data_IF_891787733401
#
_entry.id   IF_891787733401
#
_cell.length_a   1.000
_cell.length_b   1.000
_cell.length_c   1.000
_cell.angle_alpha   90.00
_cell.angle_beta   90.00
_cell.angle_gamma   90.00
#
_symmetry.space_group_name_H-M   'P 1'
#
loop_
_entity.id
_entity.type
_entity.pdbx_description
1 polymer ?
#
# COMPACT_ATOMS: atom_id res chain seq x y z
N UNK A 1 46.45 5.25 -25.15
CA UNK A 1 47.09 3.99 -23.79
C UNK A 1 47.50 4.32 -22.65
N UNK A 2 46.42 4.86 -21.87
CA UNK A 2 47.00 5.24 -20.16
C UNK A 2 46.22 3.97 -19.38
N UNK A 3 47.44 3.11 -18.27
CA UNK A 3 46.87 2.48 -17.97
C UNK A 3 46.64 3.24 -16.37
N UNK A 4 46.00 2.45 -16.19
CA UNK A 4 45.34 2.79 -14.48
C UNK A 4 45.03 1.69 -13.88
N UNK A 5 46.38 1.53 -13.06
CA UNK A 5 46.02 -0.18 -12.12
C UNK A 5 45.82 -0.08 -11.02
N UNK A 6 44.36 -0.42 -10.47
CA UNK A 6 43.54 -0.04 -9.33
C UNK A 6 44.14 -1.41 -7.89
N UNK A 7 44.63 -0.99 -7.30
CA UNK A 7 44.72 -2.18 -6.17
C UNK A 7 43.86 -2.38 -5.42
N UNK A 8 43.04 -3.49 -5.55
CA UNK A 8 42.39 -3.92 -4.20
C UNK A 8 43.07 -4.38 -3.25
N UNK A 9 42.72 -4.08 -1.72
CA UNK A 9 43.15 -4.45 -0.62
C UNK A 9 42.00 -5.33 -0.03
N UNK A 10 41.87 -6.60 0.12
CA UNK A 10 41.07 -7.71 0.65
C UNK A 10 41.44 -7.31 2.06
N UNK A 11 40.33 -6.89 2.92
CA UNK A 11 40.41 -7.34 4.70
C UNK A 11 39.01 -8.31 4.49
N UNK A 12 40.15 -9.62 4.70
CA UNK A 12 39.42 -10.90 5.76
C UNK A 12 39.02 -10.54 6.98
N UNK A 13 37.70 -10.73 7.67
CA UNK A 13 37.13 -11.31 8.97
C UNK A 13 36.94 -12.06 9.04
N UNK A 14 37.62 -12.91 9.88
CA UNK A 14 37.04 -14.35 10.06
C UNK A 14 35.90 -14.32 11.46
N UNK A 15 34.67 -15.25 11.04
CA UNK A 15 33.98 -14.97 12.31
C UNK A 15 33.75 -16.71 12.51
N UNK A 16 33.91 -16.90 13.72
CA UNK A 16 33.54 -18.65 14.32
C UNK A 16 32.36 -18.48 14.62
N UNK A 17 31.32 -19.36 13.92
CA UNK A 17 30.30 -20.12 14.27
C UNK A 17 30.75 -21.01 14.65
N UNK A 18 30.82 -21.36 16.11
CA UNK A 18 30.26 -22.75 16.65
C UNK A 18 28.48 -23.37 16.77
N UNK A 19 28.64 -24.21 15.94
CA UNK A 19 27.51 -25.22 15.51
C UNK A 19 27.03 -25.88 16.87
N UNK A 20 25.63 -25.53 17.53
CA UNK A 20 25.11 -26.60 18.37
C UNK A 20 24.02 -27.22 17.77
N UNK A 21 24.44 -28.79 17.81
CA UNK A 21 23.45 -29.55 17.03
C UNK A 21 22.78 -30.31 18.45
N UNK A 22 21.41 -30.14 18.49
CA UNK A 22 20.39 -30.89 18.91
C UNK A 22 19.79 -31.76 18.01
N UNK A 23 20.09 -33.31 19.15
CA UNK A 23 19.53 -34.05 18.27
C UNK A 23 18.06 -34.40 19.61
N UNK A 24 16.81 -34.61 18.25
CA UNK A 24 15.36 -35.20 19.20
C UNK A 24 15.23 -35.91 18.18
N UNK A 25 14.52 -37.32 19.22
CA UNK A 25 14.16 -38.22 18.72
C UNK A 25 13.02 -39.00 18.11
N UNK A 26 12.91 -39.17 16.77
CA UNK A 26 12.21 -40.03 16.25
C UNK A 26 11.04 -40.61 16.94
N UNK A 27 9.57 -40.64 17.46
CA UNK A 27 8.70 -41.91 17.67
C UNK A 27 7.77 -41.51 16.94
N UNK A 28 7.44 -43.00 16.43
CA UNK A 28 6.27 -43.36 15.24
C UNK A 28 5.37 -44.06 15.95
N UNK A 29 4.15 -43.92 15.83
CA UNK A 29 2.73 -44.36 15.64
C UNK A 29 2.20 -44.26 14.10
N UNK A 30 2.05 -45.95 14.60
CA UNK A 30 1.43 -46.19 13.07
C UNK A 30 0.22 -46.54 13.60
N UNK A 31 -0.83 -46.16 13.29
CA UNK A 31 -2.39 -47.00 13.94
C UNK A 31 -3.49 -46.73 12.25
N UNK A 32 -3.51 -47.86 11.61
CA UNK A 32 -4.62 -48.03 10.44
C UNK A 32 -5.25 -48.20 11.02
N UNK A 33 -6.66 -47.31 10.63
CA UNK A 33 -8.09 -47.55 10.87
C UNK A 33 -8.33 -47.53 10.08
N UNK A 34 -9.23 -48.59 9.43
CA UNK A 34 -10.32 -48.85 7.70
C UNK A 34 -11.69 -48.67 8.60
N UNK A 35 -12.75 -48.23 8.11
CA UNK A 35 -14.08 -48.11 8.18
C UNK A 35 -15.03 -47.50 6.73
N UNK A 36 -15.22 -48.54 5.91
CA UNK A 36 -16.57 -48.67 5.50
C UNK A 36 -17.24 -47.04 4.83
N UNK A 37 -17.90 -46.97 3.47
CA UNK A 37 -18.74 -46.40 2.85
C UNK A 37 -19.98 -47.01 2.84
N UNK A 38 -20.55 -45.71 3.54
CA UNK A 38 -22.35 -46.11 2.82
C UNK A 38 -22.99 -44.82 1.69
N UNK A 39 -22.78 -44.86 0.96
CA UNK A 39 -23.53 -44.25 -0.14
C UNK A 39 -25.23 -44.00 0.09
N UNK A 40 -25.54 -42.84 0.77
CA UNK A 40 -26.78 -42.49 0.48
C UNK A 40 -27.13 -41.22 -0.20
N UNK A 41 -27.76 -41.19 -1.26
CA UNK A 41 -28.65 -40.64 -2.26
C UNK A 41 -29.56 -39.81 -1.44
N UNK A 42 -29.54 -38.54 -0.74
CA UNK A 42 -30.50 -37.78 -0.37
C UNK A 42 -30.28 -36.65 -0.89
N UNK A 43 -31.04 -35.55 -0.86
CA UNK A 43 -31.35 -34.32 -1.64
C UNK A 43 -30.73 -33.83 -0.26
N UNK A 44 -29.47 -32.47 -0.50
CA UNK A 44 -29.11 -32.01 0.36
C UNK A 44 -29.89 -30.50 0.44
N UNK A 45 -30.54 -30.69 1.90
CA UNK A 45 -31.34 -29.24 2.52
C UNK A 45 -29.65 -28.65 3.15
N UNK A 46 -29.41 -27.49 2.74
CA UNK A 46 -28.21 -26.98 2.90
C UNK A 46 -28.49 -26.41 4.99
N UNK A 47 -27.95 -27.92 5.36
CA UNK A 47 -27.60 -27.98 7.11
C UNK A 47 -26.72 -26.41 7.09
N UNK A 48 -26.66 -25.51 7.66
CA UNK A 48 -26.00 -24.54 8.09
C UNK A 48 -24.64 -25.19 9.08
N UNK A 49 -23.81 -25.84 8.63
CA UNK A 49 -23.12 -26.34 9.87
C UNK A 49 -22.55 -25.49 11.13
N UNK A 50 -22.94 -25.31 11.50
CA UNK A 50 -22.78 -24.54 13.34
C UNK A 50 -21.45 -24.05 13.07
N UNK A 51 -21.22 -22.43 12.52
CA UNK A 51 -19.69 -21.82 12.65
C UNK A 51 -20.27 -21.03 13.57
N UNK A 52 -19.21 -21.45 14.67
CA UNK A 52 -19.62 -20.35 16.04
C UNK A 52 -19.63 -18.87 15.83
N UNK A 53 -20.21 -18.48 15.45
CA UNK A 53 -20.35 -16.46 14.90
C UNK A 53 -19.39 -15.67 15.59
N UNK A 54 -17.99 -16.16 14.65
CA UNK A 54 -17.08 -15.25 14.36
C UNK A 54 -16.98 -13.85 13.38
N UNK A 55 -18.23 -13.28 13.77
CA UNK A 55 -18.33 -11.91 13.69
C UNK A 55 -17.58 -10.85 14.14
N UNK A 56 -16.50 -9.96 14.13
CA UNK A 56 -16.10 -8.77 14.37
C UNK A 56 -17.62 -7.77 14.58
N UNK A 57 -17.61 -7.95 16.04
CA UNK A 57 -18.32 -6.97 16.79
C UNK A 57 -17.83 -5.30 16.80
N UNK A 58 -18.27 -4.24 16.39
CA UNK A 58 -17.70 -3.24 16.37
C UNK A 58 -18.15 -2.16 15.83
N UNK A 59 -18.61 -0.26 16.47
CA UNK A 59 -19.11 0.47 15.23
C UNK A 59 -17.33 1.01 14.91
N UNK A 60 -17.06 1.23 13.84
CA UNK A 60 -16.07 1.35 13.04
C UNK A 60 -15.31 2.40 12.74
N UNK A 61 -14.16 3.22 13.81
CA UNK A 61 -13.33 4.17 13.69
C UNK A 61 -12.11 3.63 13.15
N UNK A 62 -11.73 4.87 12.12
CA UNK A 62 -10.16 4.25 11.48
C UNK A 62 -8.89 4.20 12.52
N UNK A 63 -8.60 2.79 12.51
CA UNK A 63 -7.52 2.75 13.41
C UNK A 63 -6.43 3.46 12.49
N UNK A 64 -6.26 4.10 11.59
CA UNK A 64 -4.81 4.48 10.87
C UNK A 64 -4.11 3.57 10.38
N UNK A 65 -3.08 3.68 10.45
CA UNK A 65 -1.80 3.17 9.98
C UNK A 65 -1.00 2.57 10.92
N UNK A 66 -1.21 0.86 10.51
CA UNK A 66 -0.48 -0.29 11.29
C UNK A 66 1.19 -0.17 10.49
N UNK A 67 1.98 -0.11 11.14
CA UNK A 67 3.20 -0.27 10.73
C UNK A 67 4.30 -1.05 11.98
N UNK A 68 5.28 -1.74 11.45
CA UNK A 68 6.20 -2.26 12.53
C UNK A 68 7.09 -0.97 13.62
N UNK A 69 7.47 0.07 13.06
CA UNK A 69 7.82 0.66 13.85
C UNK A 69 7.81 2.20 13.20
N UNK A 70 6.70 1.91 13.13
CA UNK A 70 5.82 3.16 12.65
C UNK A 70 4.41 3.73 13.27
N UNK A 71 4.31 5.32 13.45
CA UNK A 71 2.30 5.12 13.72
C UNK A 71 1.97 6.46 12.48
N UNK A 72 0.57 7.03 12.88
CA UNK A 72 -0.12 7.89 12.38
C UNK A 72 -0.32 9.03 12.97
N UNK A 73 -0.51 9.85 12.14
CA UNK A 73 -1.16 11.04 12.90
C UNK A 73 -1.70 11.98 11.69
N UNK A 74 -3.19 12.33 12.46
CA UNK A 74 -3.28 13.22 11.25
C UNK A 74 -2.59 14.76 11.70
N UNK A 75 -2.60 15.50 10.53
CA UNK A 75 -1.93 17.19 10.73
C UNK A 75 -3.30 18.37 9.30
N UNK A 76 -3.66 19.33 10.64
CA UNK A 76 -4.40 20.09 9.31
C UNK A 76 -3.10 20.91 8.94
N UNK A 77 -3.82 20.96 7.44
CA UNK A 77 -2.31 22.44 6.27
C UNK A 77 -3.44 23.07 6.42
N UNK A 78 -2.59 24.17 6.55
CA UNK A 78 -3.98 25.87 6.06
C UNK A 78 -2.78 26.76 5.00
N UNK A 79 -3.42 27.39 4.31
CA UNK A 79 -2.70 27.75 3.03
C UNK A 79 -3.37 28.50 2.05
N UNK A 80 -3.02 28.97 1.33
CA UNK A 80 -3.78 29.74 0.12
C UNK A 80 -3.04 29.44 -1.35
N UNK A 81 -4.22 28.77 -2.36
CA UNK A 81 -3.63 28.74 -3.72
C UNK A 81 -4.37 29.57 -4.82
N UNK A 82 -3.77 29.73 -5.45
CA UNK A 82 -4.00 30.82 -7.33
C UNK A 82 -4.18 29.62 -8.17
N UNK A 83 -5.00 29.66 -9.18
CA UNK A 83 -5.29 29.04 -10.36
C UNK A 83 -6.35 30.00 -11.06
N UNK A 84 -5.54 30.00 -12.39
CA UNK A 84 -6.02 30.84 -13.73
C UNK A 84 -6.97 29.96 -13.94
N UNK A 85 -8.94 30.37 -13.76
CA UNK A 85 -9.85 29.69 -14.09
C UNK A 85 -10.05 29.56 -15.68
N UNK A 86 -8.90 29.38 -15.98
CA UNK A 86 -8.86 28.58 -17.35
C UNK A 86 -9.24 27.57 -17.84
N UNK A 87 -9.47 26.71 -19.14
CA UNK A 87 -9.13 25.49 -19.28
C UNK A 87 -9.66 24.54 -18.42
N UNK A 88 -9.11 23.30 -17.78
CA UNK A 88 -9.23 22.47 -17.01
C UNK A 88 -10.01 22.80 -15.75
N UNK A 89 -9.41 24.09 -15.47
CA UNK A 89 -9.82 24.49 -14.18
C UNK A 89 -11.05 25.57 -14.39
N UNK A 90 -11.45 25.68 -15.52
CA UNK A 90 -13.03 26.77 -15.56
C UNK A 90 -13.76 26.25 -14.30
N UNK A 91 -14.17 27.16 -13.58
CA UNK A 91 -15.43 26.89 -12.95
C UNK A 91 -15.44 26.54 -11.83
N UNK A 92 -13.36 26.38 -11.25
CA UNK A 92 -12.87 26.07 -10.09
C UNK A 92 -13.58 26.77 -8.77
N UNK A 93 -13.99 27.72 -8.78
CA UNK A 93 -14.64 28.77 -7.86
C UNK A 93 -15.66 28.29 -7.47
N UNK A 94 -17.03 27.11 -7.99
CA UNK A 94 -18.03 26.51 -7.33
C UNK A 94 -17.82 24.96 -7.81
N UNK A 95 -16.99 24.67 -7.93
CA UNK A 95 -16.66 22.79 -8.02
C UNK A 95 -15.58 22.52 -7.32
N UNK A 96 -16.60 21.59 -5.85
CA UNK A 96 -15.52 21.52 -4.70
C UNK A 96 -14.17 20.14 -4.90
N UNK A 97 -14.56 19.05 -6.34
CA UNK A 97 -13.63 18.45 -6.73
C UNK A 97 -12.40 18.98 -7.59
N UNK A 98 -12.98 19.95 -8.42
CA UNK A 98 -11.44 20.66 -8.72
C UNK A 98 -11.10 21.66 -7.70
N UNK A 99 -11.56 22.24 -6.93
CA UNK A 99 -10.66 22.70 -5.43
C UNK A 99 -9.82 21.74 -4.72
N UNK A 100 -10.76 20.52 -4.20
CA UNK A 100 -9.53 19.05 -3.75
C UNK A 100 -8.52 18.91 -4.80
N UNK A 101 -8.79 18.97 -5.65
CA UNK A 101 -7.67 18.90 -7.09
C UNK A 101 -6.77 19.51 -6.49
N UNK A 102 -7.19 21.15 -7.03
CA UNK A 102 -6.22 22.18 -6.85
C UNK A 102 -5.41 21.89 -5.30
N UNK A 103 -6.03 21.87 -4.43
CA UNK A 103 -5.56 21.78 -2.73
C UNK A 103 -4.62 20.45 -3.30
N UNK A 104 -4.40 19.20 -3.40
CA UNK A 104 -3.87 18.04 -3.84
C UNK A 104 -2.81 18.62 -4.19
N UNK A 105 -2.92 19.32 -5.38
CA UNK A 105 -1.81 19.53 -6.07
C UNK A 105 -0.56 20.49 -5.40
N UNK A 106 -1.32 21.60 -4.38
CA UNK A 106 -0.10 22.15 -3.52
C UNK A 106 0.91 21.41 -2.93
N UNK A 107 -0.40 20.91 -2.16
CA UNK A 107 0.45 19.94 -1.10
C UNK A 107 0.78 19.19 -1.38
N UNK A 108 1.04 18.76 -2.52
CA UNK A 108 2.09 17.70 -2.93
C UNK A 108 3.76 18.34 -2.75
N UNK A 109 3.45 19.71 -2.96
CA UNK A 109 5.17 20.12 -2.35
C UNK A 109 5.45 19.81 -0.67
N UNK A 110 5.02 20.41 -0.29
CA UNK A 110 5.29 19.95 1.15
C UNK A 110 6.10 18.86 1.45
N UNK A 111 6.25 17.84 0.68
CA UNK A 111 6.73 16.44 1.09
C UNK A 111 8.23 16.91 1.45
N UNK A 112 8.90 17.73 0.81
CA UNK A 112 10.53 17.52 1.12
C UNK A 112 10.58 18.38 2.82
N UNK A 113 9.44 19.30 2.80
CA UNK A 113 9.25 19.88 4.06
C UNK A 113 9.07 19.05 5.47
N UNK A 114 8.01 18.65 4.93
CA UNK A 114 7.83 17.12 5.92
C UNK A 114 8.95 16.40 6.12
N UNK A 115 9.28 15.42 5.14
CA UNK A 115 10.26 14.40 5.16
C UNK A 115 12.05 14.85 5.84
N UNK A 116 11.92 16.77 6.17
CA UNK A 116 12.88 17.23 7.13
C UNK A 116 12.37 17.27 8.20
N UNK A 117 11.46 17.51 8.60
CA UNK A 117 10.96 17.30 9.59
C UNK A 117 10.57 15.96 10.35
N UNK A 118 10.95 14.90 9.83
CA UNK A 118 11.02 13.31 9.96
C UNK A 118 9.37 12.63 9.82
N UNK A 119 8.66 13.33 9.06
CA UNK A 119 7.40 12.71 8.57
C UNK A 119 7.16 12.24 7.58
N UNK A 120 6.58 10.90 7.05
CA UNK A 120 5.99 10.70 5.95
C UNK A 120 5.15 11.06 5.60
N UNK A 121 4.52 11.75 4.37
CA UNK A 121 3.66 12.14 3.79
C UNK A 121 2.40 12.17 3.11
N UNK A 122 0.95 12.02 3.04
CA UNK A 122 -0.09 11.58 2.33
C UNK A 122 0.05 12.95 1.84
N UNK A 123 0.09 12.40 0.04
CA UNK A 123 0.20 13.58 -0.84
C UNK A 123 -1.05 14.17 -1.29
N UNK A 124 -2.28 13.09 -0.43
CA UNK A 124 -3.96 13.75 -0.99
C UNK A 124 -4.42 14.00 0.00
N UNK A 125 -5.05 15.14 -0.05
CA UNK A 125 -6.04 15.61 2.03
C UNK A 125 -6.90 14.50 1.56
N UNK A 126 -7.20 14.43 2.75
CA UNK A 126 -8.48 13.59 3.45
C UNK A 126 -10.14 14.15 3.25
N UNK A 127 -9.64 15.68 4.27
CA UNK A 127 -10.76 16.38 3.62
C UNK A 127 -10.30 17.60 3.26
N UNK A 128 -10.86 18.61 2.87
CA UNK A 128 -10.51 19.71 2.11
C UNK A 128 -11.83 20.84 3.00
N UNK A 129 -11.16 22.05 3.35
CA UNK A 129 -12.21 22.70 3.83
C UNK A 129 -12.21 24.03 2.94
N UNK A 130 -12.93 25.04 2.17
CA UNK A 130 -12.82 25.69 1.71
C UNK A 130 -13.00 27.05 2.81
N UNK A 131 -12.45 27.73 3.34
CA UNK A 131 -12.73 29.36 3.73
C UNK A 131 -12.80 30.51 3.23
N UNK A 132 -12.55 30.96 2.07
CA UNK A 132 -12.54 31.69 1.32
C UNK A 132 -12.12 31.24 -0.19
N UNK A 133 -12.81 32.19 -0.88
CA UNK A 133 -12.58 32.31 -2.30
C UNK A 133 -12.58 33.86 -3.25
N UNK A 134 -11.89 34.25 -3.77
CA UNK A 134 -11.42 35.41 -3.81
C UNK A 134 -11.29 35.32 -5.80
N UNK A 135 -11.85 36.01 -6.33
CA UNK A 135 -11.91 36.44 -8.26
C UNK A 135 -10.44 37.68 -7.89
N UNK A 136 -9.64 37.34 -8.32
CA UNK A 136 -8.23 38.35 -8.46
C UNK A 136 -8.04 38.45 -10.14
N UNK A 137 -7.06 39.55 -10.23
CA UNK A 137 -6.84 39.97 -11.87
C UNK A 137 -6.07 38.96 -12.33
N UNK A 138 -5.37 37.80 -11.42
CA UNK A 138 -4.38 36.90 -11.90
C UNK A 138 -4.91 35.53 -11.65
N UNK A 139 -6.44 35.32 -11.52
CA UNK A 139 -7.28 34.22 -11.27
C UNK A 139 -7.74 33.73 -10.33
N UNK A 140 -8.41 32.81 -9.82
CA UNK A 140 -8.82 32.57 -8.25
C UNK A 140 -7.86 32.30 -7.05
N UNK A 141 -8.03 32.67 -6.30
CA UNK A 141 -7.81 32.82 -5.00
C UNK A 141 -8.38 31.84 -4.04
N UNK A 142 -7.80 30.83 -3.74
CA UNK A 142 -8.73 30.09 -2.56
C UNK A 142 -7.93 29.76 -0.98
N UNK A 143 -8.56 30.31 -0.11
CA UNK A 143 -7.83 29.73 1.11
C UNK A 143 -8.68 28.54 1.77
N UNK A 144 -7.47 27.89 2.25
CA UNK A 144 -7.82 26.13 2.63
C UNK A 144 -7.35 26.02 3.91
N UNK A 145 -8.39 24.76 4.70
CA UNK A 145 -7.98 24.02 5.59
C UNK A 145 -8.16 22.26 4.95
N UNK A 146 -6.75 21.97 5.12
CA UNK A 146 -6.87 20.44 4.54
C UNK A 146 -6.49 19.22 5.65
N UNK A 147 -7.32 18.23 5.85
CA UNK A 147 -6.51 17.27 6.51
C UNK A 147 -5.92 16.36 5.90
N UNK A 148 -4.52 15.55 6.50
CA UNK A 148 -3.94 14.66 5.82
C UNK A 148 -2.75 13.85 6.78
N UNK A 149 -2.76 13.01 6.23
CA UNK A 149 -2.30 11.98 7.29
C UNK A 149 -0.64 12.01 6.95
N UNK A 150 -0.12 12.14 8.07
CA UNK A 150 1.52 11.44 8.04
C UNK A 150 2.17 10.56 8.98
N UNK A 151 3.65 9.38 8.08
CA UNK A 151 3.60 8.85 9.36
C UNK A 151 5.09 9.31 10.38
N UNK A 152 5.05 8.83 11.59
CA UNK A 152 6.21 9.07 12.05
C UNK A 152 6.80 8.19 12.53
N UNK A 153 8.05 7.71 12.80
CA UNK A 153 9.04 6.85 13.12
C UNK A 153 8.86 6.29 14.73
N UNK A 154 8.48 5.36 14.96
CA UNK A 154 8.45 4.65 16.36
C UNK A 154 9.93 4.39 17.13
N UNK A 155 9.54 4.86 18.11
CA UNK A 155 11.09 5.05 19.18
C UNK A 155 10.25 4.52 20.52
N UNK A 156 9.86 3.21 20.30
CA UNK A 156 9.27 2.71 21.53
C UNK A 156 7.63 2.54 21.93
N UNK A 157 6.93 3.26 22.85
CA UNK A 157 5.43 3.65 22.62
C UNK A 157 5.34 4.28 21.60
N UNK A 158 3.86 4.26 21.29
CA UNK A 158 3.45 5.86 20.42
C UNK A 158 3.26 6.80 21.49
N UNK A 159 4.00 7.74 20.50
CA UNK A 159 3.89 9.47 21.44
C UNK A 159 2.23 9.65 21.62
N UNK A 160 2.18 10.08 22.64
CA UNK A 160 0.91 11.29 22.67
C UNK A 160 0.81 12.41 21.71
N UNK A 161 -0.36 12.86 21.63
CA UNK A 161 -0.29 14.20 21.38
C UNK A 161 0.31 15.49 21.64
N UNK A 162 0.71 15.37 23.02
CA UNK A 162 1.41 15.85 23.99
C UNK A 162 2.86 16.87 23.27
N UNK A 163 3.39 14.97 23.35
CA UNK A 163 4.64 14.92 22.84
C UNK A 163 5.25 15.21 21.43
N UNK A 164 4.18 14.90 20.09
CA UNK A 164 4.11 15.75 18.89
C UNK A 164 3.52 17.04 18.72
N UNK A 165 2.61 17.56 20.06
CA UNK A 165 2.04 19.21 19.41
C UNK A 165 3.15 20.34 18.65
N UNK A 166 4.20 19.68 19.58
CA UNK A 166 5.75 20.56 18.88
C UNK A 166 5.61 20.31 17.35
N UNK A 167 5.39 19.40 16.96
CA UNK A 167 6.02 19.40 15.55
C UNK A 167 5.02 20.36 14.66
N UNK A 168 4.61 21.36 14.88
CA UNK A 168 4.10 22.30 13.74
C UNK A 168 5.61 22.88 13.07
N UNK A 169 5.13 22.84 11.42
CA UNK A 169 6.28 23.40 11.10
C UNK A 169 5.69 24.39 9.98
N UNK A 170 6.56 25.08 9.40
CA UNK A 170 6.53 25.92 7.92
C UNK A 170 6.46 25.43 6.98
N UNK A 171 6.21 25.07 5.52
CA UNK A 171 6.58 24.40 4.31
C UNK A 171 5.77 25.57 3.48
N UNK A 172 7.39 25.74 2.82
CA UNK A 172 7.57 26.44 1.50
C UNK A 172 6.91 25.88 0.44
N UNK A 173 5.83 26.43 0.31
CA UNK A 173 4.76 25.89 -1.50
C UNK A 173 4.78 26.84 -2.68
N UNK A 174 4.71 26.40 -3.76
CA UNK A 174 4.14 27.44 -4.44
C UNK A 174 2.82 27.86 -4.38
N UNK A 175 2.61 29.27 -4.57
CA UNK A 175 1.21 30.21 -4.48
C UNK A 175 0.58 29.72 -5.93
N UNK A 176 1.37 29.11 -7.04
CA UNK A 176 0.54 28.68 -8.08
C UNK A 176 0.87 27.61 -8.25
N UNK A 177 0.52 26.23 -8.21
CA UNK A 177 1.57 24.69 -7.93
C UNK A 177 0.97 23.79 -9.42
N UNK A 178 0.98 25.17 -10.71
CA UNK A 178 1.18 24.54 -12.06
C UNK A 178 1.86 25.71 -13.12
N UNK A 179 1.76 24.98 -14.48
CA UNK A 179 1.89 25.95 -15.38
C UNK A 179 3.39 26.75 -15.57
N UNK A 180 4.39 25.99 -14.37
CA UNK A 180 5.75 26.11 -14.51
C UNK A 180 6.67 26.13 -15.55
N UNK A 181 6.94 27.00 -16.24
CA UNK A 181 8.14 26.91 -17.24
C UNK A 181 9.76 25.49 -17.36
N UNK A 182 9.81 25.25 -17.90
CA UNK A 182 11.24 24.28 -17.92
C UNK A 182 12.15 25.02 -16.88
N UNK A 183 12.53 26.31 -17.67
CA UNK A 183 13.38 27.21 -16.49
C UNK A 183 13.34 27.34 -14.96
N UNK A 184 11.87 27.73 -14.89
CA UNK A 184 11.75 27.79 -13.51
C UNK A 184 11.82 26.10 -12.52
N UNK A 185 11.42 25.16 -13.32
CA UNK A 185 11.29 23.73 -12.75
C UNK A 185 13.09 23.39 -12.43
N UNK A 186 13.39 23.92 -13.59
CA UNK A 186 15.07 23.62 -13.31
C UNK A 186 15.93 24.41 -12.07
N UNK A 187 15.22 25.74 -12.19
CA UNK A 187 15.95 26.36 -11.04
C UNK A 187 15.55 26.41 -9.85
N UNK A 188 14.60 25.61 -9.59
CA UNK A 188 13.82 25.43 -7.89
C UNK A 188 13.64 23.70 -7.44
N UNK A 189 14.24 22.81 -8.32
CA UNK A 189 14.71 21.83 -8.30
C UNK A 189 16.31 20.97 -8.53
N UNK A 190 16.11 20.05 -7.34
CA UNK A 190 17.52 19.01 -7.36
C UNK A 190 17.37 17.53 -7.75
N UNK A 191 18.26 17.00 -8.65
CA UNK A 191 17.94 16.03 -8.92
C UNK A 191 19.28 15.14 -8.86
N UNK A 192 19.46 14.53 -8.28
CA UNK A 192 20.75 13.67 -8.09
C UNK A 192 20.92 11.80 -8.45
N UNK A 193 19.67 11.79 -9.32
CA UNK A 193 19.60 10.67 -10.07
C UNK A 193 19.71 10.11 -11.52
N UNK A 194 19.71 11.06 -12.20
CA UNK A 194 20.03 11.20 -13.60
C UNK A 194 18.43 11.78 -14.20
N UNK A 195 17.35 11.76 -13.59
CA UNK A 195 15.62 11.71 -14.04
C UNK A 195 15.57 13.09 -14.88
N UNK A 196 14.62 12.92 -15.46
CA UNK A 196 14.29 14.42 -16.05
C UNK A 196 13.47 15.00 -15.38
N UNK A 197 13.55 16.55 -14.76
CA UNK A 197 12.39 16.99 -14.74
C UNK A 197 11.25 17.56 -15.32
N UNK A 198 10.17 17.22 -14.95
CA UNK A 198 8.66 17.17 -15.39
C UNK A 198 7.82 17.84 -15.32
N UNK A 199 6.70 18.10 -15.80
CA UNK A 199 5.18 19.28 -14.66
C UNK A 199 5.27 17.96 -13.60
N UNK A 200 5.03 16.74 -14.20
CA UNK A 200 3.90 15.53 -13.26
C UNK A 200 5.06 15.15 -12.20
N UNK A 201 6.31 15.52 -11.72
CA UNK A 201 7.53 15.15 -10.98
C UNK A 201 8.15 15.98 -10.62
N UNK A 202 7.75 17.32 -11.14
CA UNK A 202 8.70 18.30 -10.13
C UNK A 202 8.40 18.48 -8.92
N UNK A 203 6.99 18.86 -8.48
CA UNK A 203 7.33 18.24 -7.00
C UNK A 203 8.14 17.28 -5.96
N UNK A 204 8.07 16.54 -6.56
CA UNK A 204 9.47 15.37 -6.39
C UNK A 204 10.62 15.92 -6.00
N UNK A 205 11.02 16.71 -6.82
CA UNK A 205 12.38 17.46 -7.16
C UNK A 205 12.33 18.93 -6.27
N UNK A 206 11.07 19.33 -6.16
CA UNK A 206 11.15 20.69 -5.38
C UNK A 206 12.23 20.65 -4.15
N UNK A 207 13.08 22.42 -4.22
CA UNK A 207 13.82 23.18 -3.98
C UNK A 207 13.50 24.15 -3.66
N UNK A 208 12.84 24.97 -3.02
CA UNK A 208 12.48 26.25 -3.28
C UNK A 208 13.60 26.89 -2.65
N UNK A 209 15.22 26.58 -1.79
CA UNK A 209 15.54 27.15 -1.05
C UNK A 209 17.20 27.28 -2.47
N UNK A 210 17.14 26.76 -3.57
CA UNK A 210 18.19 27.49 -4.70
C UNK A 210 17.99 28.50 -4.37
N UNK A 211 19.40 29.60 -4.98
CA UNK A 211 19.64 30.96 -5.60
C UNK A 211 18.72 30.92 -6.50
N UNK A 212 18.54 30.48 -7.42
CA UNK A 212 17.80 30.93 -8.15
C UNK A 212 16.25 30.64 -8.50
N UNK A 213 15.09 29.85 -7.52
CA UNK A 213 14.31 29.74 -7.90
C UNK A 213 13.34 30.87 -7.70
N UNK A 214 12.56 31.30 -8.77
CA UNK A 214 11.96 32.47 -9.09
C UNK A 214 10.84 32.31 -9.13
N UNK A 215 10.08 31.33 -8.21
CA UNK A 215 8.70 30.91 -7.91
C UNK A 215 7.73 32.26 -7.37
N UNK A 216 6.65 32.13 -7.27
CA UNK A 216 5.58 32.94 -6.23
C UNK A 216 5.37 31.79 -4.92
N UNK A 217 6.39 31.77 -4.20
CA UNK A 217 6.31 31.06 -2.89
C UNK A 217 5.72 31.76 -2.02
N UNK A 218 4.39 30.85 -0.98
CA UNK A 218 3.80 31.35 0.41
C UNK A 218 4.71 30.35 1.08
N UNK A 219 3.83 30.06 2.52
CA UNK A 219 4.13 29.37 3.81
C UNK A 219 2.30 29.14 3.91
N UNK A 220 3.04 27.33 4.16
CA UNK A 220 1.79 26.88 4.33
C UNK A 220 2.19 26.34 6.18
N UNK A 221 0.88 26.32 6.94
CA UNK A 221 1.06 26.06 8.55
C UNK A 221 0.92 24.39 8.14
N UNK A 222 1.71 23.54 8.88
CA UNK A 222 1.29 22.21 9.18
C UNK A 222 1.29 22.23 10.61
N UNK A 223 0.18 21.75 10.89
CA UNK A 223 0.05 21.31 12.22
C UNK A 223 -0.68 20.16 12.77
N UNK A 224 0.42 18.64 13.35
CA UNK A 224 -0.05 17.78 14.12
C UNK A 224 -1.96 18.08 14.92
N UNK A 225 -2.64 17.31 14.83
CA UNK A 225 -3.95 17.50 15.35
C UNK A 225 -4.27 16.02 16.21
N UNK A 226 -4.17 15.09 15.64
CA UNK A 226 -4.10 14.31 16.69
C UNK A 226 -3.07 12.90 16.04
N UNK A 227 -2.80 12.06 17.21
CA UNK A 227 -2.16 10.57 16.94
C UNK A 227 -3.24 9.62 17.19
N UNK A 228 -3.03 8.58 16.31
CA UNK A 228 -3.71 7.40 16.11
C UNK A 228 -3.21 6.61 16.88
N UNK A 229 -4.12 5.68 17.56
CA UNK A 229 -3.78 4.54 18.72
C UNK A 229 -3.19 3.48 17.34
N UNK A 230 -2.43 2.62 17.80
CA UNK A 230 -2.06 1.12 17.13
C UNK A 230 -2.40 0.10 17.87
N UNK A 231 -3.91 0.01 17.18
CA UNK A 231 -4.54 -1.67 17.86
C UNK A 231 -3.75 -2.53 17.83
N UNK A 232 -4.29 -3.59 18.45
CA UNK A 232 -4.34 -5.14 17.57
C UNK A 232 -5.22 -5.12 17.19
N UNK A 233 -4.67 -5.35 15.11
CA UNK A 233 -5.71 -5.87 14.55
C UNK A 233 -5.57 -6.71 13.39
N UNK A 234 -6.84 -7.62 12.84
CA UNK A 234 -6.13 -8.57 12.24
C UNK A 234 -6.97 -8.71 10.52
N UNK A 235 -6.39 -9.05 9.43
CA UNK A 235 -7.20 -8.76 8.21
C UNK A 235 -8.45 -9.33 8.40
N UNK A 236 -9.46 -9.27 7.66
CA UNK A 236 -11.15 -9.34 7.76
C UNK A 236 -11.48 -10.96 7.23
N UNK A 237 -10.31 -12.10 8.17
CA UNK A 237 -10.45 -13.17 7.48
C UNK A 237 -11.88 -13.83 7.41
N UNK A 238 -12.72 -13.69 7.96
CA UNK A 238 -14.34 -14.02 7.32
C UNK A 238 -14.85 -13.46 6.02
N UNK A 239 -14.10 -12.37 5.63
CA UNK A 239 -14.62 -11.59 4.09
C UNK A 239 -13.76 -12.41 3.70
N UNK A 240 -12.37 -12.62 3.38
CA UNK A 240 -11.64 -13.19 2.67
C UNK A 240 -11.81 -14.82 2.03
N UNK A 241 -12.83 -15.70 3.27
CA UNK A 241 -12.56 -16.81 3.34
C UNK A 241 -14.50 -17.43 2.46
N UNK A 242 -14.30 -17.20 1.53
CA UNK A 242 -15.71 -17.30 0.35
C UNK A 242 -15.42 -19.06 -0.41
N UNK A 243 -16.61 -19.60 -0.11
CA UNK A 243 -16.59 -21.33 -0.15
C UNK A 243 -16.30 -21.70 -1.41
N UNK A 244 -15.58 -22.10 -2.05
CA UNK A 244 -15.23 -22.31 -3.44
C UNK A 244 -16.60 -23.65 -4.23
N UNK A 245 -16.65 -23.56 -5.55
CA UNK A 245 -17.33 -24.39 -6.04
C UNK A 245 -17.56 -25.69 -5.24
N UNK A 246 -15.85 -26.52 -5.58
CA UNK A 246 -15.15 -27.18 -4.70
C UNK A 246 -16.16 -27.90 -3.33
N UNK A 247 -16.39 -26.61 -2.38
CA UNK A 247 -16.36 -26.72 -1.63
C UNK A 247 -15.30 -26.20 0.04
N UNK A 248 -14.20 -26.22 -0.85
CA UNK A 248 -12.68 -26.02 -0.13
C UNK A 248 -13.64 -24.16 0.34
N UNK A 249 -12.97 -23.77 1.14
CA UNK A 249 -12.53 -22.25 1.66
C UNK A 249 -11.51 -21.79 1.32
N UNK A 250 -11.49 -20.10 0.76
CA UNK A 250 -10.41 -19.39 1.01
C UNK A 250 -10.68 -18.32 -0.21
N UNK A 251 -9.74 -17.95 -1.02
CA UNK A 251 -9.85 -16.54 -2.17
C UNK A 251 -8.83 -16.84 -2.71
N UNK A 252 -9.40 -15.92 -3.60
CA UNK A 252 -8.03 -15.64 -4.96
C UNK A 252 -7.30 -14.34 -5.13
N UNK A 253 -5.92 -14.28 -5.55
CA UNK A 253 -4.71 -13.61 -5.47
C UNK A 253 -4.72 -13.17 -6.83
N UNK A 254 -4.42 -11.86 -6.84
CA UNK A 254 -3.67 -11.36 -8.41
C UNK A 254 -2.24 -10.80 -7.67
N UNK A 255 -1.11 -11.42 -8.40
CA UNK A 255 0.12 -10.50 -8.91
C UNK A 255 0.31 -9.80 -9.23
N UNK A 256 0.63 -8.81 -9.98
CA UNK A 256 0.89 -7.95 -10.91
C UNK A 256 1.66 -6.87 -11.22
N UNK A 257 2.59 -7.94 -11.41
CA UNK A 257 4.27 -6.89 -11.71
C UNK A 257 4.56 -6.52 -12.91
N UNK A 258 4.58 -5.08 -12.60
CA UNK A 258 5.26 -4.19 -13.90
C UNK A 258 6.44 -5.29 -14.74
N UNK A 259 6.62 -4.57 -16.18
CA UNK A 259 7.84 -4.07 -16.51
C UNK A 259 8.81 -3.92 -15.89
N UNK A 260 10.10 -4.72 -16.05
CA UNK A 260 10.92 -4.39 -15.34
C UNK A 260 12.20 -3.46 -16.15
N UNK A 261 13.21 -2.68 -15.46
CA UNK A 261 13.58 -1.43 -16.31
C UNK A 261 14.59 -2.04 -17.61
N UNK A 262 15.08 -3.18 -17.37
CA UNK A 262 16.69 -3.59 -18.08
C UNK A 262 16.10 -4.84 -18.63
N UNK A 263 15.21 -5.62 -17.70
CA UNK A 263 14.30 -6.97 -19.04
C UNK A 263 12.79 -6.79 -17.95
N UNK A 264 12.11 -6.90 -18.98
CA UNK A 264 10.56 -6.95 -18.58
C UNK A 264 9.94 -7.67 -18.03
N UNK A 265 10.71 -9.27 -18.01
CA UNK A 265 10.03 -10.11 -16.83
C UNK A 265 10.78 -10.57 -15.63
N UNK A 266 11.78 -9.85 -15.09
CA UNK A 266 12.41 -9.57 -14.06
C UNK A 266 11.60 -9.99 -12.78
N UNK A 267 11.10 -8.84 -12.43
CA UNK A 267 9.90 -8.57 -11.44
C UNK A 267 8.84 -9.77 -11.48
N UNK A 268 8.64 -10.32 -12.50
CA UNK A 268 7.44 -11.50 -12.69
C UNK A 268 8.07 -12.75 -12.30
N UNK A 269 9.68 -13.15 -12.62
CA UNK A 269 10.63 -14.04 -12.72
C UNK A 269 10.98 -14.39 -11.16
N UNK A 270 11.32 -13.32 -10.74
CA UNK A 270 11.60 -13.13 -9.46
C UNK A 270 10.44 -13.65 -8.30
N UNK A 271 9.05 -13.00 -8.38
CA UNK A 271 7.73 -13.60 -8.11
C UNK A 271 7.49 -14.99 -8.33
N UNK A 272 7.17 -15.39 -9.90
CA UNK A 272 7.82 -17.21 -9.56
C UNK A 272 8.09 -17.92 -9.14
N UNK A 273 9.57 -17.12 -9.10
CA UNK A 273 10.95 -18.24 -7.82
C UNK A 273 10.25 -18.23 -6.58
N UNK A 274 9.99 -16.78 -6.25
CA UNK A 274 9.14 -17.07 -4.72
C UNK A 274 8.26 -18.02 -4.53
N UNK A 275 7.01 -18.15 -5.31
CA UNK A 275 5.99 -19.18 -5.13
C UNK A 275 6.60 -20.64 -5.59
N UNK A 276 7.44 -20.65 -6.39
CA UNK A 276 8.25 -22.29 -6.71
C UNK A 276 8.81 -22.59 -5.92
N UNK A 277 9.80 -21.73 -5.44
CA UNK A 277 10.72 -21.96 -4.57
C UNK A 277 10.83 -22.15 -3.32
N UNK A 278 10.30 -21.11 -3.01
CA UNK A 278 10.30 -21.25 -1.76
C UNK A 278 8.71 -20.85 -0.96
N UNK A 279 7.72 -21.02 -1.57
CA UNK A 279 6.13 -21.98 -1.31
C UNK A 279 6.32 -23.17 -1.75
N UNK A 280 7.11 -23.74 -2.85
CA UNK A 280 6.75 -25.05 -3.37
C UNK A 280 5.36 -25.00 -3.94
N UNK A 281 5.13 -24.91 -4.78
CA UNK A 281 3.56 -24.26 -5.37
C UNK A 281 4.49 -24.80 -6.76
N UNK A 282 3.29 -25.67 -7.74
CA UNK A 282 3.61 -25.69 -9.31
C UNK A 282 2.44 -25.23 -9.40
N UNK A 283 3.09 -24.14 -10.71
CA UNK A 283 2.26 -23.37 -11.76
C UNK A 283 1.77 -23.87 -12.84
N UNK A 284 0.67 -23.88 -13.19
CA UNK A 284 -0.11 -23.59 -14.21
C UNK A 284 -0.46 -22.47 -15.46
N UNK A 285 0.32 -22.95 -16.62
CA UNK A 285 -0.31 -21.81 -17.60
C UNK A 285 -1.54 -21.53 -17.65
N UNK A 286 -2.37 -20.37 -17.53
CA UNK A 286 -3.72 -20.28 -18.48
C UNK A 286 -4.11 -20.23 -19.25
N UNK A 287 -5.10 -20.87 -19.94
CA UNK A 287 -5.28 -21.11 -21.35
C UNK A 287 -4.77 -20.28 -22.60
N UNK A 288 -4.89 -18.67 -22.09
CA UNK A 288 -4.45 -17.73 -23.14
C UNK A 288 -3.27 -17.35 -22.90
N UNK A 289 -2.48 -18.19 -22.12
CA UNK A 289 -1.21 -17.88 -21.87
C UNK A 289 -0.74 -16.43 -20.44
N UNK A 290 -1.98 -15.63 -20.31
CA UNK A 290 -1.83 -14.25 -20.16
C UNK A 290 -1.04 -14.37 -18.51
N UNK A 291 -0.98 -15.83 -17.89
CA UNK A 291 -0.84 -15.69 -16.40
C UNK A 291 -0.09 -17.30 -15.89
N UNK A 292 0.24 -17.29 -14.94
CA UNK A 292 0.10 -18.46 -14.56
C UNK A 292 -0.26 -19.02 -13.07
N UNK A 293 -0.97 -20.03 -12.76
CA UNK A 293 -1.91 -20.36 -11.65
C UNK A 293 -1.15 -21.33 -10.94
N UNK A 294 -1.52 -20.83 -9.35
CA UNK A 294 -0.85 -21.51 -8.43
C UNK A 294 -2.12 -21.78 -7.79
N UNK A 295 -2.08 -23.04 -6.94
CA UNK A 295 -3.36 -23.47 -5.88
C UNK A 295 -2.68 -23.64 -4.66
N UNK A 296 -2.94 -23.29 -3.78
CA UNK A 296 -2.15 -23.68 -2.35
C UNK A 296 -3.37 -24.10 -1.30
N UNK A 297 -3.38 -25.45 -1.14
CA UNK A 297 -4.28 -25.65 0.01
C UNK A 297 -3.36 -26.45 1.04
N UNK A 298 -4.55 -25.94 2.16
CA UNK A 298 -4.10 -26.62 3.18
C UNK A 298 -5.35 -26.35 4.43
N UNK A 299 -5.24 -27.97 4.49
CA UNK A 299 -6.80 -28.39 5.33
C UNK A 299 -7.48 -28.29 4.12
N UNK A 300 -8.94 -27.20 4.82
CA UNK A 300 -10.18 -26.81 3.85
C UNK A 300 -9.88 -25.57 3.50
N UNK A 301 -8.94 -25.09 3.77
CA UNK A 301 -8.35 -23.58 3.11
C UNK A 301 -7.29 -24.06 1.85
N UNK A 302 -8.52 -23.04 0.23
CA UNK A 302 -7.54 -23.01 -0.33
C UNK A 302 -7.34 -21.34 -0.88
N UNK A 303 -6.13 -21.18 -1.73
CA UNK A 303 -5.70 -19.99 -1.78
C UNK A 303 -5.13 -20.17 -3.62
N UNK A 304 -5.82 -19.08 -4.55
CA UNK A 304 -5.99 -19.34 -6.16
C UNK A 304 -4.92 -18.23 -6.26
N UNK A 305 -3.62 -18.26 -6.58
CA UNK A 305 -2.91 -17.00 -6.85
C UNK A 305 -2.70 -16.70 -8.63
N UNK A 306 -2.86 -16.12 -8.99
CA UNK A 306 -2.84 -15.69 -10.20
C UNK A 306 -1.38 -14.67 -10.80
N UNK A 307 -0.18 -15.40 -11.16
CA UNK A 307 1.00 -14.17 -11.54
C UNK A 307 0.75 -13.97 -12.76
N UNK A 308 0.22 -12.43 -13.47
CA UNK A 308 0.17 -11.96 -14.41
C UNK A 308 1.26 -11.82 -15.19
N UNK A 309 1.61 -12.10 -16.44
CA UNK A 309 2.55 -11.95 -17.27
C UNK A 309 2.75 -10.32 -18.02
N UNK A 310 3.73 -9.29 -17.82
CA UNK A 310 4.03 -8.39 -18.31
C UNK A 310 4.01 -8.21 -19.81
N UNK A 311 4.67 -9.20 -19.70
CA UNK A 311 4.94 -9.15 -21.52
C UNK A 311 3.52 -9.41 -22.01
N UNK A 312 2.50 -10.27 -21.96
CA UNK A 312 1.41 -10.19 -22.16
C UNK A 312 0.36 -9.06 -22.32
N UNK A 313 0.58 -8.20 -21.44
CA UNK A 313 -0.20 -6.97 -21.65
C UNK A 313 -0.37 -6.10 -22.98
N UNK A 314 -0.80 -6.01 -23.76
CA UNK A 314 -1.06 -5.54 -24.80
C UNK A 314 -0.78 -3.54 -24.32
N UNK A 315 0.30 -2.80 -25.10
CA UNK A 315 0.65 -1.63 -24.86
C UNK A 315 -1.04 -0.59 -25.07
N UNK A 316 -1.14 -1.16 -25.68
CA UNK A 316 -2.48 0.08 -26.79
C UNK A 316 -3.35 -0.50 -25.54
N UNK A 317 -4.14 -0.91 -24.49
CA UNK A 317 -4.81 -0.81 -23.26
C UNK A 317 -3.83 -0.80 -22.25
N UNK A 318 -2.60 -0.51 -22.37
CA UNK A 318 -1.74 -0.22 -21.18
C UNK A 318 -2.00 -0.99 -19.88
N UNK A 319 -0.91 -0.88 -18.98
CA UNK A 319 -0.25 -1.80 -18.24
C UNK A 319 -1.85 -1.31 -16.80
N UNK A 320 -2.12 0.04 -16.88
CA UNK A 320 -3.25 0.42 -15.58
C UNK A 320 -4.16 -0.35 -15.98
N UNK A 321 -4.84 -0.40 -17.35
CA UNK A 321 -6.43 -1.13 -17.41
C UNK A 321 -6.33 -2.14 -17.20
N UNK A 322 -4.93 -2.98 -17.18
CA UNK A 322 -4.59 -4.03 -16.50
C UNK A 322 -5.31 -4.80 -15.46
N UNK A 323 -4.19 -3.84 -14.47
CA UNK A 323 -4.00 -3.83 -13.25
C UNK A 323 -5.50 -3.17 -12.35
N UNK A 324 -6.51 -2.59 -13.25
CA UNK A 324 -7.43 -2.08 -12.43
C UNK A 324 -8.66 -3.31 -13.04
N UNK A 325 -8.62 -4.01 -14.03
CA UNK A 325 -9.11 -5.20 -14.45
C UNK A 325 -9.01 -6.55 -13.12
N UNK A 326 -7.76 -6.29 -12.60
CA UNK A 326 -7.77 -7.30 -11.66
C UNK A 326 -8.30 -6.99 -10.15
N UNK A 327 -8.06 -5.81 -9.69
CA UNK A 327 -8.83 -5.09 -9.04
C UNK A 327 -10.31 -5.07 -8.95
N UNK A 328 -11.17 -5.63 -9.80
CA UNK A 328 -12.17 -5.67 -9.64
C UNK A 328 -12.71 -7.54 -9.70
N UNK A 329 -11.87 -8.00 -9.38
CA UNK A 329 -12.11 -9.78 -9.92
C UNK A 329 -11.16 -10.74 -8.62
N UNK A 330 -10.44 -10.05 -7.84
CA UNK A 330 -9.39 -10.58 -6.78
C UNK A 330 -9.65 -9.52 -5.48
N UNK A 331 -9.58 -10.48 -4.15
CA UNK A 331 -9.74 -10.04 -2.97
C UNK A 331 -8.29 -9.77 -2.21
N UNK A 332 -7.27 -10.62 -3.08
CA UNK A 332 -6.35 -9.98 -2.93
C UNK A 332 -5.43 -9.33 -4.19
N UNK A 333 -4.69 -8.23 -4.16
CA UNK A 333 -4.09 -7.60 -5.27
C UNK A 333 -2.84 -7.24 -5.32
N UNK A 334 -1.53 -7.78 -5.63
CA UNK A 334 -0.48 -7.30 -5.39
C UNK A 334 0.04 -6.58 -6.63
N UNK A 335 0.31 -5.12 -6.36
CA UNK A 335 0.69 -4.44 -7.37
C UNK A 335 2.41 -4.41 -6.97
N UNK A 336 3.39 -4.54 -8.16
CA UNK A 336 4.47 -4.49 -8.03
C UNK A 336 5.29 -3.76 -9.75
N UNK A 337 5.57 -1.90 -9.38
CA UNK A 337 5.51 -1.01 -10.21
C UNK A 337 6.83 -0.15 -9.92
N UNK A 338 6.15 0.90 -10.70
CA UNK A 338 6.93 2.60 -10.18
C UNK A 338 5.68 3.19 -10.13
N UNK A 339 5.77 4.39 -9.03
CA UNK A 339 5.05 5.06 -8.27
C UNK A 339 4.40 5.76 -8.70
N UNK A 340 5.32 6.33 -10.18
CA UNK A 340 4.92 7.60 -10.68
C UNK A 340 4.59 8.88 -10.42
N UNK A 341 5.43 8.78 -9.26
CA UNK A 341 5.60 10.34 -8.14
C UNK A 341 3.87 10.80 -7.87
N UNK A 342 2.99 9.94 -7.95
CA UNK A 342 1.53 9.94 -7.35
C UNK A 342 1.00 10.98 -8.52
N UNK A 343 1.30 10.99 -9.66
CA UNK A 343 0.96 12.24 -10.66
C UNK A 343 -0.29 11.18 -11.25
N UNK A 344 0.00 9.77 -11.08
CA UNK A 344 -1.07 9.10 -12.27
C UNK A 344 -1.67 8.36 -10.84
N UNK A 345 -3.60 8.73 -11.86
CA UNK A 345 -4.53 8.51 -11.22
C UNK A 345 -4.75 6.94 -11.27
N UNK A 346 -4.04 6.05 -10.81
CA UNK A 346 -3.78 4.64 -11.01
C UNK A 346 -4.98 3.78 -10.40
N UNK A 347 -5.34 4.25 -9.19
CA UNK A 347 -6.17 3.54 -7.95
C UNK A 347 -7.58 4.58 -7.88
N UNK A 348 -8.14 5.88 -8.61
CA UNK A 348 -9.08 6.64 -8.50
C UNK A 348 -10.43 6.34 -9.03
N UNK A 349 -10.28 5.20 -9.87
CA UNK A 349 -11.57 4.65 -10.82
C UNK A 349 -12.47 4.12 -9.50
N UNK A 350 -13.75 3.88 -9.12
CA UNK A 350 -14.37 3.33 -8.88
C UNK A 350 -14.78 2.33 -9.48
N UNK A 351 -14.60 2.25 -10.26
CA UNK A 351 -15.21 0.87 -11.41
C UNK A 351 -14.41 -0.14 -11.49
N UNK A 352 -13.35 0.20 -11.14
CA UNK A 352 -12.17 -0.85 -11.24
C UNK A 352 -12.22 -1.83 -9.99
N UNK A 353 -12.80 -1.56 -9.06
CA UNK A 353 -12.88 -2.47 -7.67
C UNK A 353 -13.99 -3.25 -7.47
N UNK A 354 -13.87 -4.55 -6.88
CA UNK A 354 -14.47 -5.21 -6.17
C UNK A 354 -15.33 -4.53 -5.20
N UNK A 355 -16.87 -4.97 -4.90
CA UNK A 355 -17.44 -4.58 -3.73
C UNK A 355 -17.32 -5.10 -2.61
N UNK A 356 -16.53 -6.01 -2.97
CA UNK A 356 -16.25 -7.26 -1.59
C UNK A 356 -15.20 -6.26 -0.97
N UNK A 357 -14.44 -7.07 0.11
CA UNK A 357 -13.42 -6.86 1.11
C UNK A 357 -11.88 -7.42 0.42
N UNK A 358 -11.27 -6.38 0.53
CA UNK A 358 -9.91 -6.47 -0.60
C UNK A 358 -8.81 -5.78 0.26
N UNK A 359 -7.45 -6.99 0.12
CA UNK A 359 -6.64 -6.41 0.66
C UNK A 359 -5.11 -6.08 -0.42
N UNK A 360 -5.19 -4.43 -0.66
CA UNK A 360 -4.46 -4.27 -1.90
C UNK A 360 -3.16 -3.45 -1.40
N UNK A 361 -1.97 -4.61 -1.73
CA UNK A 361 -0.32 -4.25 -1.52
C UNK A 361 -0.32 -3.57 -3.04
N UNK A 362 0.58 -2.45 -2.40
CA UNK A 362 1.26 -1.53 -3.53
C UNK A 362 2.45 -1.56 -3.28
N UNK A 363 3.63 -2.34 -4.09
CA UNK A 363 5.15 -2.22 -3.63
C UNK A 363 5.91 -1.33 -5.08
N UNK A 364 5.60 -0.05 -4.35
CA UNK A 364 6.54 0.90 -5.34
C UNK A 364 6.88 1.67 -4.27
N UNK A 365 7.61 2.78 -4.84
CA UNK A 365 8.52 3.79 -3.95
C UNK A 365 7.66 4.61 -3.45
N UNK A 366 7.34 5.01 -1.99
CA UNK A 366 6.52 5.79 -1.37
C UNK A 366 5.54 5.51 -1.26
N UNK A 367 4.80 4.29 -1.66
CA UNK A 367 3.09 3.74 -1.99
C UNK A 367 2.06 4.53 -1.26
N UNK A 368 2.45 4.43 0.10
CA UNK A 368 1.75 5.16 1.12
C UNK A 368 1.32 6.84 0.75
N UNK A 369 2.73 7.56 0.31
CA UNK A 369 2.26 9.04 0.09
C UNK A 369 1.35 9.18 -1.22
N UNK A 370 1.11 8.05 -2.03
CA UNK A 370 0.65 8.20 -3.42
C UNK A 370 -0.99 7.84 -3.50
N UNK A 371 -1.22 6.58 -3.12
CA UNK A 371 -1.76 5.43 -3.34
C UNK A 371 -2.70 5.27 -2.39
N UNK A 372 -2.43 5.09 -1.28
CA UNK A 372 -3.45 4.84 0.22
C UNK A 372 -4.95 5.31 -0.28
N UNK A 373 -5.13 6.83 -0.58
CA UNK A 373 -6.09 7.75 -0.35
C UNK A 373 -6.84 7.23 -1.83
N UNK A 374 -5.93 7.08 -3.02
CA UNK A 374 -6.52 6.60 -4.15
C UNK A 374 -7.83 5.41 -3.87
N UNK A 375 -7.24 4.20 -3.35
CA UNK A 375 -8.12 3.35 -3.19
C UNK A 375 -9.34 3.79 -1.86
N UNK A 376 -8.95 4.13 -0.98
CA UNK A 376 -10.02 4.64 0.15
C UNK A 376 -11.05 5.74 -0.91
N UNK A 377 -10.53 6.51 -1.60
CA UNK A 377 -11.87 7.75 -2.68
C UNK A 377 -12.69 6.71 -3.45
N UNK A 378 -11.76 5.41 -3.97
CA UNK A 378 -12.45 4.54 -5.02
C UNK A 378 -13.39 3.52 -4.39
N UNK A 379 -12.86 2.98 -3.10
CA UNK A 379 -13.88 2.17 -2.33
C UNK A 379 -15.34 2.94 -1.86
N UNK A 380 -15.34 4.37 -1.68
CA UNK A 380 -16.04 5.17 -0.65
C UNK A 380 -17.74 4.65 -1.31
N UNK A 381 -18.57 4.77 -0.46
CA UNK A 381 -19.60 4.37 -1.13
C UNK A 381 -20.89 5.66 0.22
N UNK A 382 -21.56 5.72 -0.20
CA UNK A 382 -22.88 6.94 0.82
C UNK A 382 -23.20 6.07 2.17
N UNK A 383 -22.62 4.63 2.63
CA UNK A 383 -22.38 4.07 3.84
C UNK A 383 -21.34 3.76 4.58
N UNK A 384 -20.13 4.12 3.38
CA UNK A 384 -19.04 4.41 4.23
C UNK A 384 -18.37 5.26 3.39
N UNK A 385 -18.17 6.87 3.50
CA UNK A 385 -17.92 7.75 2.91
C UNK A 385 -16.13 8.01 2.86
N UNK A 386 -15.43 7.19 4.28
CA UNK A 386 -13.84 7.03 4.22
C UNK A 386 -13.47 6.21 3.02
N UNK A 387 -14.26 4.85 2.48
CA UNK A 387 -14.56 3.61 1.78
C UNK A 387 -13.27 2.41 1.99
N UNK A 388 -12.75 2.49 3.51
CA UNK A 388 -12.11 2.05 4.62
C UNK A 388 -12.44 0.66 4.30
N UNK A 389 -13.99 0.76 4.57
CA UNK A 389 -15.27 0.01 4.64
C UNK A 389 -14.93 -1.50 4.50
N UNK A 390 -14.30 -1.97 3.37
CA UNK A 390 -14.03 -3.12 2.68
C UNK A 390 -12.50 -3.23 1.83
N UNK A 391 -11.34 -2.45 2.24
CA UNK A 391 -9.95 -2.12 1.94
C UNK A 391 -9.01 -2.19 2.95
N UNK A 392 -8.33 -2.83 3.25
CA UNK A 392 -6.99 -2.38 3.54
C UNK A 392 -5.87 -2.27 2.68
N UNK A 393 -5.01 -1.23 2.60
CA UNK A 393 -3.95 -1.03 1.87
C UNK A 393 -2.52 -1.04 2.49
N UNK A 394 -1.87 -1.95 1.90
CA UNK A 394 -0.46 -2.41 2.55
C UNK A 394 0.59 -1.76 1.45
N UNK A 395 1.59 -0.86 2.36
CA UNK A 395 2.13 0.16 1.28
C UNK A 395 3.60 0.35 1.99
N UNK A 396 4.30 1.13 1.11
CA UNK A 396 5.24 1.58 1.92
C UNK A 396 5.69 3.36 1.87
N UNK A 397 6.11 3.34 2.85
CA UNK A 397 6.17 4.68 3.88
C UNK A 397 8.11 5.10 3.41
N UNK A 398 8.66 4.49 2.48
CA UNK A 398 9.94 5.03 2.29
C UNK A 398 9.55 4.42 0.48
N UNK A 399 11.13 4.88 0.05
CA UNK A 399 11.43 4.43 -1.20
C UNK A 399 11.42 2.74 -1.19
N UNK A 400 11.36 1.97 -2.12
CA UNK A 400 10.82 0.78 -2.14
C UNK A 400 11.48 -0.27 -3.36
N UNK A 401 12.66 -1.62 -3.63
CA UNK A 401 12.78 -1.52 -4.45
C UNK A 401 12.52 -2.62 -5.23
N UNK A 402 12.04 -3.15 -6.65
CA UNK A 402 11.39 -4.50 -6.60
C UNK A 402 11.91 -5.58 -6.56
N UNK A 403 13.14 -5.95 -5.89
CA UNK A 403 13.72 -7.03 -4.97
C UNK A 403 13.19 -7.02 -3.83
N UNK A 404 12.64 -6.12 -3.39
CA UNK A 404 11.48 -6.64 -1.74
C UNK A 404 10.06 -7.04 -2.12
N UNK A 405 9.48 -7.14 -3.50
CA UNK A 405 8.14 -7.20 -3.34
C UNK A 405 8.36 -8.33 -3.32
N UNK A 406 9.10 -9.44 -4.04
CA UNK A 406 8.86 -10.98 -3.43
C UNK A 406 9.18 -11.40 -2.26
N UNK A 407 9.87 -11.14 -1.17
CA UNK A 407 9.52 -11.23 0.16
C UNK A 407 8.67 -10.91 0.49
N UNK A 408 8.03 -9.48 0.44
CA UNK A 408 6.86 -9.44 0.79
C UNK A 408 5.57 -10.24 0.56
N UNK A 409 5.85 -10.32 -0.89
CA UNK A 409 4.60 -11.02 -1.28
C UNK A 409 4.60 -12.79 -0.22
N UNK A 410 5.57 -13.56 -0.13
CA UNK A 410 5.72 -14.35 0.39
C UNK A 410 5.41 -14.78 1.84
N UNK A 411 5.40 -13.22 2.19
CA UNK A 411 5.34 -12.89 4.14
C UNK A 411 3.78 -12.88 4.66
N UNK A 412 3.32 -12.14 3.21
CA UNK A 412 1.95 -11.57 2.89
C UNK A 412 0.74 -13.23 2.91
N UNK A 413 1.43 -13.70 1.55
CA UNK A 413 0.41 -15.19 1.52
C UNK A 413 0.74 -16.09 2.61
N UNK A 414 2.00 -16.28 3.25
CA UNK A 414 2.34 -17.16 4.28
C UNK A 414 1.07 -17.41 5.48
N UNK A 415 1.30 -15.60 6.27
CA UNK A 415 0.59 -15.07 6.98
C UNK A 415 -1.25 -15.00 6.87
N UNK A 416 -1.72 -14.23 5.89
CA UNK A 416 -3.07 -15.02 5.59
C UNK A 416 -3.39 -16.64 5.19
N UNK A 417 -2.65 -17.31 4.83
CA UNK A 417 -2.84 -18.98 4.85
C UNK A 417 -2.87 -19.68 6.39
N UNK A 418 -1.88 -18.76 7.05
CA UNK A 418 -1.97 -19.17 8.96
C UNK A 418 -3.20 -18.64 9.54
N UNK A 419 -3.36 -17.22 9.18
CA UNK A 419 -4.63 -16.79 9.93
C UNK A 419 -5.60 -17.55 9.26
N UNK A 420 -6.11 -17.88 7.94
CA UNK A 420 -7.48 -18.26 7.87
C UNK A 420 -7.21 -20.09 8.10
N UNK A 421 -5.98 -20.92 8.18
CA UNK A 421 -6.02 -22.36 8.98
C UNK A 421 -6.86 -21.97 10.27
N UNK A 422 -5.67 -21.21 11.04
CA UNK A 422 -5.63 -20.98 12.08
C UNK A 422 -7.98 -20.49 12.45
N UNK A 423 -8.44 -19.81 11.95
CA UNK A 423 -9.74 -19.74 11.99
C UNK A 423 -10.75 -21.04 11.63
N UNK A 424 -10.29 -21.74 10.80
CA UNK A 424 -11.17 -22.47 9.75
C UNK A 424 -10.85 -23.93 11.42
N UNK A 425 -9.82 -24.10 11.84
CA UNK A 425 -9.54 -24.59 12.80
C UNK A 425 -10.21 -24.46 14.66
N UNK A 426 -10.99 -23.14 14.36
CA UNK A 426 -11.42 -23.13 15.96
C UNK A 426 -10.53 -22.23 16.69
N UNK A 427 -9.13 -21.51 16.21
CA UNK A 427 -7.74 -21.49 16.76
C UNK A 427 -7.71 -19.83 16.44
N UNK A 428 -8.49 -19.16 16.16
CA UNK A 428 -8.26 -17.71 15.93
C UNK A 428 -7.13 -17.26 16.63
N UNK A 429 -7.04 -17.29 18.12
CA UNK A 429 -5.72 -16.63 18.83
C UNK A 429 -4.44 -17.06 17.78
N UNK A 430 -4.39 -17.88 17.20
CA UNK A 430 -3.17 -18.25 16.52
C UNK A 430 -2.96 -17.53 15.19
N UNK A 431 -3.74 -16.74 14.74
CA UNK A 431 -4.24 -16.25 13.49
C UNK A 431 -3.35 -14.62 13.91
N UNK A 432 -1.96 -14.39 12.75
CA UNK A 432 -1.76 -13.05 12.76
C UNK A 432 -1.98 -11.80 12.39
N UNK A 433 -1.80 -11.23 13.53
CA UNK A 433 -2.29 -9.83 13.46
C UNK A 433 -1.59 -8.70 12.52
N UNK A 434 -2.03 -7.07 12.08
CA UNK A 434 -1.34 -6.82 10.93
C UNK A 434 -0.40 -6.15 11.42
N UNK A 435 -0.10 -6.12 12.59
CA UNK A 435 1.75 -5.45 13.22
C UNK A 435 2.55 -7.03 13.12
N UNK A 436 2.12 -8.02 13.72
CA UNK A 436 3.12 -8.80 13.59
C UNK A 436 3.08 -9.54 11.98
N UNK A 437 2.38 -8.89 10.64
CA UNK A 437 2.71 -9.13 9.84
C UNK A 437 3.51 -8.06 8.92
N UNK A 438 3.51 -6.97 9.49
CA UNK A 438 4.07 -5.99 9.04
C UNK A 438 5.79 -5.97 9.87
N UNK A 439 5.93 -6.48 10.76
CA UNK A 439 6.97 -6.88 11.08
C UNK A 439 7.59 -8.00 10.55
N UNK A 440 7.09 -9.09 10.24
CA UNK A 440 7.58 -10.11 9.28
C UNK A 440 7.73 -9.81 7.95
N UNK A 441 6.99 -8.53 7.43
CA UNK A 441 7.61 -7.73 6.07
C UNK A 441 8.69 -7.53 6.27
N UNK A 442 9.28 -5.97 7.05
CA UNK A 442 10.01 -5.55 7.98
C UNK A 442 11.25 -6.62 7.55
N UNK A 443 10.85 -7.60 8.79
CA UNK A 443 12.44 -8.47 8.48
C UNK A 443 12.64 -9.43 7.50
N UNK A 444 11.67 -9.69 6.66
CA UNK A 444 12.10 -10.29 5.09
C UNK A 444 12.45 -9.34 4.01
N UNK A 445 12.21 -7.89 4.63
CA UNK A 445 12.97 -6.90 3.74
C UNK A 445 13.62 -6.35 3.97
N UNK A 446 14.72 -5.08 3.19
CA UNK A 446 15.49 -4.30 3.32
C UNK A 446 15.15 -3.82 4.91
N UNK A 447 15.02 -3.60 5.98
CA UNK A 447 15.08 -2.91 7.40
C UNK A 447 14.53 -1.62 7.00
N UNK A 448 15.18 -0.90 6.17
CA UNK A 448 15.19 0.79 5.73
C UNK A 448 13.74 0.80 4.94
N UNK A 449 12.88 -0.24 4.53
CA UNK A 449 11.63 0.16 4.05
C UNK A 449 10.18 -0.09 5.27
N UNK A 450 9.70 1.16 5.35
CA UNK A 450 8.77 1.44 6.13
C UNK A 450 7.59 0.46 5.30
N UNK A 451 7.20 -0.28 5.84
CA UNK A 451 5.99 -1.06 5.67
C UNK A 451 4.58 -1.07 6.93
N UNK A 452 3.49 -0.98 6.38
CA UNK A 452 2.60 -0.96 7.35
C UNK A 452 1.49 -0.85 6.03
N UNK A 453 0.01 -1.07 7.08
CA UNK A 453 -1.64 -1.16 6.53
C UNK A 453 -1.77 -0.49 7.06
N UNK A 454 -2.53 1.02 5.67
CA UNK A 454 -3.68 1.67 6.18
C UNK A 454 -5.00 1.10 5.98
N UNK A 455 -6.27 1.21 6.83
CA UNK A 455 -7.35 1.36 6.50
C UNK A 455 -7.73 0.58 7.10
N UNK A 456 -7.14 -0.29 8.26
CA UNK A 456 -7.30 -1.26 9.13
C UNK A 456 -7.95 -0.88 9.88
N UNK A 457 -8.94 -2.20 10.69
CA UNK A 457 -10.03 -2.02 11.43
C UNK A 457 -9.65 -2.56 12.64
N UNK A 458 -10.52 -2.18 13.82
CA UNK A 458 -10.21 -2.87 14.91
C UNK A 458 -11.48 -3.97 14.91
N UNK A 459 -11.09 -4.95 14.99
CA UNK A 459 -11.30 -6.50 15.04
C UNK A 459 -10.52 -6.93 16.51
N UNK A 460 -12.06 -8.79 16.39
CA UNK A 460 -11.27 -9.17 17.63
C UNK A 460 -11.66 -10.39 17.07
N UNK A 461 -10.32 -11.27 17.02
CA UNK A 461 -10.45 -12.43 16.94
C UNK A 461 -10.90 -13.57 17.93
N UNK A 462 -11.19 -13.29 19.23
CA UNK A 462 -11.64 -14.53 20.06
C UNK A 462 -12.15 -15.45 20.21
N UNK A 463 -12.41 -16.58 20.79
CA UNK A 463 -13.37 -17.44 20.79
C UNK A 463 -14.72 -16.76 21.79
N UNK A 464 -15.93 -17.10 21.70
CA UNK A 464 -16.89 -16.60 21.72
C UNK A 464 -17.31 -17.80 22.96
#
# INVERSE_FOLDING_TARGET
MKNITKKNTDKQVASDNKTVTFHVGRMVAVMSLSIILAMGCGEANIVDSGSGDWSGQGQKDDSGWLGADTFEVNAVIKSTVLVDAMGDWFGVENDADLQTKLVDLQIKFIKTSAESNGWRFNQLAEKVQINNIQNTADGVEISYEAVVDMLGSLRGSIPTLEEVRHARFEAVVPRKPMGFSSMQMNNCAEVDDGHSIRDYNFHYYFKPEQENCDLDLIQAQVEVTQVFDRPVAYPEYDKLMKTWDDGSVGFAAALVPNRGDNDPKSRFNAHKKALENDLGLDGELSPDNTFIRYTWKKGNITMVIDLYDPTEVPWSTGFAAHFRAQLSNYSYVHYNGHSSYGSKELLNDPAAYSDDYQIVVIHSCQSYAYYTRQVFRAKATAMDPSGMANADVVATGKSSYPGGSPPTTKVMLKSLMQGMVAIDNGRPENAPDWITIADRIKTATWGDILYGVAGVRYNSWTAN
#
